data_IF_351376864656
#
_entry.id   IF_351376864656
#
_cell.length_a   1.000
_cell.length_b   1.000
_cell.length_c   1.000
_cell.angle_alpha   90.00
_cell.angle_beta   90.00
_cell.angle_gamma   90.00
#
_symmetry.space_group_name_H-M   'P 1'
#
loop_
_entity.id
_entity.type
_entity.pdbx_description
1 polymer ?
#
# COMPACT_ATOMS: atom_id res chain seq x y z
N UNK A 1 -19.12 -8.03 4.20
CA UNK A 1 -17.97 -8.55 3.47
C UNK A 1 -17.01 -8.89 4.59
N UNK A 2 -16.70 -10.22 4.67
CA UNK A 2 -15.57 -10.55 5.88
C UNK A 2 -14.19 -9.63 5.91
N UNK A 3 -13.92 -8.91 7.02
CA UNK A 3 -12.49 -8.75 7.24
C UNK A 3 -11.52 -9.57 6.43
N UNK A 4 -11.15 -9.69 5.69
CA UNK A 4 -10.02 -10.77 5.07
C UNK A 4 -8.39 -9.98 5.40
N UNK A 5 -7.79 -11.13 5.59
CA UNK A 5 -6.57 -10.77 6.59
C UNK A 5 -6.08 -9.33 5.42
N UNK A 6 -5.48 -8.26 6.26
CA UNK A 6 -4.95 -7.36 5.44
C UNK A 6 -3.55 -7.48 6.04
N UNK A 7 -2.20 -7.22 5.40
CA UNK A 7 -0.64 -7.22 5.54
C UNK A 7 -1.21 -5.40 6.09
N UNK A 8 -0.53 -5.37 7.29
CA UNK A 8 -0.05 -3.74 7.40
C UNK A 8 0.73 -3.78 7.84
N UNK A 9 1.51 -2.69 6.75
CA UNK A 9 2.92 -2.22 6.66
C UNK A 9 3.21 -0.96 7.42
N UNK A 10 3.92 -1.05 8.34
CA UNK A 10 4.40 0.06 9.31
C UNK A 10 5.92 0.87 7.94
N UNK A 11 4.95 1.93 7.64
CA UNK A 11 6.09 3.26 6.72
C UNK A 11 6.00 4.58 7.59
N UNK A 12 7.72 4.41 7.99
CA UNK A 12 7.94 5.71 7.94
C UNK A 12 7.76 7.13 7.18
N UNK A 13 7.13 8.04 7.09
CA UNK A 13 7.05 9.40 6.36
C UNK A 13 8.35 10.28 6.39
N UNK A 14 9.27 10.05 7.38
CA UNK A 14 10.01 10.68 7.30
C UNK A 14 11.31 10.64 6.41
N UNK A 15 11.67 11.63 5.70
CA UNK A 15 12.80 11.86 4.70
C UNK A 15 14.17 10.78 4.41
N UNK A 16 14.44 10.09 5.42
CA UNK A 16 15.28 9.65 5.80
C UNK A 16 14.79 8.17 5.20
N UNK A 17 15.91 6.94 4.42
CA UNK A 17 15.81 5.33 4.39
C UNK A 17 15.62 5.09 5.14
N UNK A 18 14.16 4.60 5.48
CA UNK A 18 13.54 3.41 6.33
C UNK A 18 12.49 2.75 5.67
N UNK A 19 12.78 1.54 6.00
CA UNK A 19 12.67 0.62 5.25
C UNK A 19 11.11 0.10 5.70
N UNK A 20 10.27 -0.35 5.06
CA UNK A 20 8.81 -0.90 5.79
C UNK A 20 9.29 -2.02 6.89
N UNK A 21 8.18 -1.93 7.84
CA UNK A 21 8.22 -3.53 8.73
C UNK A 21 6.74 -3.61 8.75
N UNK A 22 6.70 -4.91 9.54
CA UNK A 22 5.25 -5.21 9.72
C UNK A 22 4.59 -4.36 11.05
N UNK A 23 3.48 -4.11 10.64
CA UNK A 23 3.06 -3.33 11.91
C UNK A 23 2.21 -4.57 12.72
N UNK A 24 2.68 -4.94 14.22
CA UNK A 24 2.42 -5.78 14.84
C UNK A 24 0.40 -5.55 15.53
N UNK A 25 0.18 -6.39 15.02
CA UNK A 25 -1.35 -6.13 16.07
C UNK A 25 -1.71 -7.39 16.68
N UNK A 26 -2.19 -7.07 17.56
CA UNK A 26 -2.56 -7.55 19.40
C UNK A 26 -3.75 -8.91 18.32
N UNK A 27 -4.00 -9.61 19.35
CA UNK A 27 -4.90 -10.86 18.73
C UNK A 27 -6.43 -10.44 18.90
N UNK A 28 -6.75 -9.67 19.19
CA UNK A 28 -7.93 -8.86 18.83
C UNK A 28 -7.72 -7.90 17.69
N UNK A 29 -6.66 -7.70 17.11
CA UNK A 29 -6.70 -6.09 16.25
C UNK A 29 -7.00 -7.36 14.79
N UNK A 30 -6.37 -8.50 15.13
CA UNK A 30 -6.07 -9.93 13.96
C UNK A 30 -7.86 -10.28 14.02
N UNK A 31 -8.41 -10.56 15.21
CA UNK A 31 -10.04 -10.88 14.97
C UNK A 31 -10.67 -10.00 14.80
N UNK A 32 -10.42 -8.76 14.94
CA UNK A 32 -11.97 -7.31 14.81
C UNK A 32 -11.02 -6.54 13.69
N UNK A 33 -10.01 -6.43 13.00
CA UNK A 33 -9.75 -5.74 12.33
C UNK A 33 -9.23 -4.46 12.63
N UNK A 34 -8.34 -4.08 11.50
CA UNK A 34 -7.72 -2.69 11.38
C UNK A 34 -8.51 -1.36 12.02
N UNK A 35 -9.98 -1.49 11.79
CA UNK A 35 -10.51 -0.43 11.92
C UNK A 35 -10.58 -0.27 13.24
N UNK A 36 -10.45 -0.98 14.29
CA UNK A 36 -10.57 -1.00 15.77
C UNK A 36 -9.80 -0.59 16.63
N UNK A 37 -8.61 -0.66 15.70
CA UNK A 37 -7.18 0.18 16.68
C UNK A 37 -7.30 1.16 15.40
N UNK A 38 -7.71 1.74 14.42
CA UNK A 38 -7.69 3.09 13.79
C UNK A 38 -8.95 3.38 13.66
N UNK A 39 -9.40 3.59 14.69
CA UNK A 39 -11.20 4.23 14.29
C UNK A 39 -11.30 5.47 13.46
N UNK A 40 -12.71 5.62 12.77
CA UNK A 40 -12.26 7.03 12.30
C UNK A 40 -12.47 7.80 13.06
N UNK A 41 -11.84 9.09 13.03
CA UNK A 41 -11.47 10.32 13.75
C UNK A 41 -12.30 11.81 12.91
N UNK A 42 -12.81 12.65 13.98
CA UNK A 42 -13.91 13.41 13.67
C UNK A 42 -13.03 14.24 12.13
N UNK A 43 -11.87 14.62 12.10
CA UNK A 43 -11.21 14.85 11.03
C UNK A 43 -11.57 13.84 9.51
N UNK A 44 -12.46 12.64 9.54
CA UNK A 44 -12.75 11.77 8.79
C UNK A 44 -11.72 10.84 8.31
N UNK A 45 -10.54 10.55 9.09
CA UNK A 45 -9.36 9.65 8.71
C UNK A 45 -9.67 8.87 10.06
N UNK A 46 -8.24 7.71 9.57
CA UNK A 46 -8.36 6.44 10.65
C UNK A 46 -7.36 6.82 10.99
N UNK A 47 -7.51 7.04 12.35
CA UNK A 47 -6.20 7.39 13.81
C UNK A 47 -5.74 6.11 14.94
N UNK A 48 -4.47 5.71 14.89
CA UNK A 48 -4.63 5.35 15.82
C UNK A 48 -4.87 5.54 17.31
N UNK A 49 -5.92 4.80 17.66
CA UNK A 49 -6.52 5.39 19.20
C UNK A 49 -5.27 5.55 20.08
N UNK A 50 -4.48 4.62 20.23
CA UNK A 50 -3.34 5.66 21.20
C UNK A 50 -2.18 6.28 21.18
N UNK A 51 -2.00 6.33 19.68
CA UNK A 51 -0.98 7.51 18.78
C UNK A 51 -1.32 7.81 17.65
N UNK A 52 -1.83 9.30 17.83
CA UNK A 52 -2.30 10.04 16.99
C UNK A 52 -1.58 10.62 15.84
N UNK A 53 -0.36 10.14 15.57
CA UNK A 53 0.65 10.48 14.94
C UNK A 53 1.10 9.17 13.86
N UNK A 54 -0.20 8.50 13.89
CA UNK A 54 -0.22 7.23 12.75
C UNK A 54 -1.87 6.99 12.73
N UNK A 55 -1.71 7.11 10.86
CA UNK A 55 -3.02 6.90 10.37
C UNK A 55 -2.92 5.96 9.55
N UNK A 56 -3.86 5.03 9.37
CA UNK A 56 -3.96 3.90 8.43
C UNK A 56 -4.84 4.59 7.13
N UNK A 57 -4.38 3.57 5.95
CA UNK A 57 -4.75 3.54 4.77
C UNK A 57 -4.71 2.46 3.87
N UNK A 58 -6.21 2.21 3.41
CA UNK A 58 -5.72 0.51 2.67
C UNK A 58 -5.60 1.47 1.49
N UNK A 59 -4.66 0.06 0.98
CA UNK A 59 -4.39 0.12 -0.55
C UNK A 59 -4.70 -0.78 -1.55
N UNK A 60 -4.81 -1.21 -2.93
CA UNK A 60 -5.11 -2.12 -3.22
C UNK A 60 -4.76 -1.97 -4.74
N UNK A 61 -4.32 -3.04 -5.28
CA UNK A 61 -4.43 -3.32 -6.92
C UNK A 61 -5.10 -4.79 -7.85
N UNK A 62 -6.02 -3.69 -9.10
CA UNK A 62 -6.63 -5.04 -9.70
C UNK A 62 -6.17 -5.10 -10.50
N UNK A 63 -5.90 -6.41 -11.99
CA UNK A 63 -5.42 -6.71 -12.65
C UNK A 63 -6.93 -7.52 -12.82
N UNK A 64 -7.01 -7.13 -14.71
CA UNK A 64 -8.40 -8.09 -15.46
C UNK A 64 -7.64 -8.73 -16.22
N UNK A 65 -7.38 -9.81 -16.70
CA UNK A 65 -7.17 -10.44 -17.91
C UNK A 65 -8.23 -11.49 -18.27
N UNK A 66 -8.82 -10.81 -19.73
CA UNK A 66 -9.70 -11.59 -20.55
C UNK A 66 -9.13 -12.23 -21.93
N UNK A 67 -9.60 -13.37 -22.13
CA UNK A 67 -9.36 -14.24 -23.09
C UNK A 67 -9.19 -13.06 -24.67
N UNK A 68 -8.17 -13.00 -25.24
CA UNK A 68 -8.11 -12.16 -26.60
C UNK A 68 -8.31 -10.48 -26.35
N UNK A 69 -7.92 -10.11 -25.43
CA UNK A 69 -7.76 -8.74 -24.66
C UNK A 69 -6.84 -8.23 -23.95
N UNK A 70 -6.40 -7.14 -24.24
CA UNK A 70 -5.13 -6.72 -23.59
C UNK A 70 -5.67 -6.41 -22.49
N UNK A 71 -4.72 -7.12 -21.21
CA UNK A 71 -4.62 -7.13 -20.10
C UNK A 71 -5.01 -5.74 -19.58
N UNK A 72 -6.04 -4.78 -18.34
CA UNK A 72 -6.06 -3.65 -17.91
C UNK A 72 -6.01 -4.08 -16.50
N UNK A 73 -5.07 -2.75 -16.17
CA UNK A 73 -5.07 -2.76 -14.26
C UNK A 73 -5.22 -1.63 -13.97
N UNK A 74 -6.22 -1.69 -12.43
CA UNK A 74 -6.38 -0.27 -11.83
C UNK A 74 -5.83 -0.33 -10.32
N UNK A 75 -5.69 0.75 -9.80
CA UNK A 75 -4.64 0.84 -8.16
C UNK A 75 -5.71 1.73 -7.61
N UNK A 76 -6.22 1.67 -6.50
CA UNK A 76 -6.66 2.73 -5.37
C UNK A 76 -6.32 2.29 -3.92
N UNK A 77 -6.19 3.68 -3.41
CA UNK A 77 -5.99 3.72 -1.56
C UNK A 77 -7.61 4.66 -1.12
N UNK A 78 -7.52 4.17 -0.04
CA UNK A 78 -8.36 4.50 0.95
C UNK A 78 -7.89 5.42 2.46
N UNK A 79 -8.10 6.56 2.39
CA UNK A 79 -7.56 7.24 3.60
C UNK A 79 -8.32 7.47 4.96
N UNK A 80 -9.48 7.66 4.38
CA UNK A 80 -10.64 8.31 5.54
C UNK A 80 -12.07 7.62 5.27
N UNK A 81 -13.00 8.05 5.90
CA UNK A 81 -14.24 8.18 5.76
C UNK A 81 -15.02 8.76 6.36
N UNK A 82 -15.67 9.85 5.45
CA UNK A 82 -16.98 10.72 6.24
C UNK A 82 -18.08 10.47 6.42
N UNK A 83 -18.29 10.40 8.11
CA UNK A 83 -19.23 10.17 8.84
C UNK A 83 -20.75 10.52 8.68
N UNK A 84 -20.70 12.13 7.83
CA UNK A 84 -21.59 12.83 7.56
C UNK A 84 -22.34 12.06 6.97
N UNK A 85 -21.64 12.14 5.23
CA UNK A 85 -22.15 11.79 3.79
C UNK A 85 -21.76 10.14 3.80
N UNK A 86 -21.47 9.80 4.80
CA UNK A 86 -21.42 8.13 4.87
C UNK A 86 -20.24 7.70 3.22
N UNK A 87 -19.43 8.59 3.00
CA UNK A 87 -18.33 8.54 1.61
C UNK A 87 -16.85 8.00 2.19
N UNK A 88 -16.11 7.21 1.55
CA UNK A 88 -15.00 6.99 1.66
C UNK A 88 -14.47 8.00 1.11
N UNK A 89 -13.16 8.13 1.06
CA UNK A 89 -12.48 9.40 1.18
C UNK A 89 -11.48 8.36 0.20
N UNK A 90 -11.66 8.23 -1.02
CA UNK A 90 -10.95 7.40 -1.89
C UNK A 90 -10.10 8.23 -3.04
N UNK A 91 -8.82 7.45 -3.63
CA UNK A 91 -8.13 8.06 -4.94
C UNK A 91 -7.63 6.94 -5.46
N UNK A 92 -8.17 6.96 -6.82
CA UNK A 92 -8.21 4.91 -7.79
C UNK A 92 -7.46 6.39 -8.82
N UNK A 93 -7.47 4.99 -9.84
CA UNK A 93 -6.73 5.34 -11.37
C UNK A 93 -6.62 4.41 -12.13
N UNK A 94 -6.55 3.94 -13.59
CA UNK A 94 -5.84 2.93 -14.16
C UNK A 94 -3.96 3.10 -14.38
N UNK A 95 -4.06 2.10 -14.15
CA UNK A 95 -2.26 1.40 -14.22
C UNK A 95 -1.99 2.46 -15.46
N UNK A 96 -0.78 2.73 -15.44
CA UNK A 96 -0.11 3.25 -16.41
C UNK A 96 0.74 2.01 -17.64
N UNK A 97 0.32 2.05 -18.64
CA UNK A 97 1.25 1.50 -19.62
C UNK A 97 2.75 1.34 -19.64
N UNK A 98 3.33 2.44 -18.79
CA UNK A 98 4.74 2.45 -19.13
C UNK A 98 5.27 2.81 -17.84
N UNK A 99 6.73 2.64 -17.57
CA UNK A 99 7.54 2.49 -16.45
C UNK A 99 7.68 4.14 -16.16
N UNK A 100 8.64 4.32 -15.56
CA UNK A 100 9.15 5.25 -14.91
C UNK A 100 10.33 6.03 -15.65
N UNK A 101 10.90 4.74 -16.21
CA UNK A 101 12.03 5.25 -17.38
C UNK A 101 11.63 5.32 -18.66
N UNK A 102 10.16 4.62 -19.51
CA UNK A 102 9.34 5.25 -20.27
C UNK A 102 9.47 3.87 -20.90
N UNK A 103 9.77 2.38 -20.38
CA UNK A 103 10.09 1.64 -20.76
C UNK A 103 8.39 1.14 -20.90
N UNK A 104 7.89 0.13 -22.12
CA UNK A 104 6.82 -0.72 -22.06
C UNK A 104 6.82 -1.72 -20.83
N UNK A 105 5.66 -1.61 -19.64
CA UNK A 105 5.91 -2.48 -18.73
C UNK A 105 4.26 -3.20 -19.24
N UNK A 106 4.34 -4.37 -18.62
CA UNK A 106 2.79 -5.03 -18.92
C UNK A 106 1.89 -4.16 -17.24
N UNK A 107 0.50 -4.63 -17.30
CA UNK A 107 0.21 -4.81 -16.23
C UNK A 107 -0.04 -5.98 -15.66
N UNK A 108 0.33 -5.89 -14.52
CA UNK A 108 0.00 -6.75 -13.43
C UNK A 108 -1.31 -6.69 -11.86
N UNK A 109 -1.25 -7.37 -11.01
CA UNK A 109 -1.88 -6.95 -9.58
C UNK A 109 -0.76 -6.29 -8.71
N UNK A 110 0.55 -7.38 -8.65
CA UNK A 110 1.43 -6.99 -8.12
C UNK A 110 1.49 -5.40 -8.64
N UNK A 111 2.15 -4.93 -9.65
CA UNK A 111 2.47 -3.54 -9.95
C UNK A 111 1.64 -2.76 -9.87
N UNK A 112 -0.04 -2.99 -9.70
CA UNK A 112 -1.14 -1.79 -9.14
C UNK A 112 -0.93 -1.76 -7.98
N UNK A 113 -1.18 -2.74 -7.33
CA UNK A 113 -0.74 -2.55 -5.68
C UNK A 113 0.38 -1.63 -5.19
N UNK A 114 1.91 -1.97 -6.08
CA UNK A 114 3.10 -0.87 -5.54
C UNK A 114 2.13 0.68 -6.24
N UNK A 115 2.09 0.92 -7.30
CA UNK A 115 1.32 1.96 -7.36
C UNK A 115 0.49 2.45 -6.24
N UNK A 116 -0.55 2.22 -6.27
CA UNK A 116 -1.57 2.45 -4.72
C UNK A 116 -0.73 2.74 -3.80
N UNK A 117 0.11 1.83 -3.42
CA UNK A 117 1.44 2.07 -2.24
C UNK A 117 2.05 3.81 -2.68
N UNK A 118 2.69 4.02 -3.59
CA UNK A 118 3.41 4.69 -4.20
C UNK A 118 2.04 6.18 -4.00
N UNK A 119 0.88 6.05 -4.82
CA UNK A 119 0.11 6.65 -4.49
C UNK A 119 -0.04 7.61 -3.35
N UNK A 120 -0.49 6.34 -2.37
CA UNK A 120 -0.90 6.84 -0.82
C UNK A 120 0.64 7.65 0.08
N UNK A 121 1.55 7.17 -0.32
CA UNK A 121 2.82 7.72 0.02
C UNK A 121 3.11 9.46 -0.33
N UNK A 122 2.24 9.31 -1.40
CA UNK A 122 2.90 10.89 -2.54
C UNK A 122 1.63 12.10 -2.43
N UNK A 123 0.42 10.99 -2.03
CA UNK A 123 -0.91 12.11 -2.05
C UNK A 123 -0.95 13.52 -1.45
N UNK A 124 -0.01 13.29 -0.42
CA UNK A 124 -0.10 14.86 0.81
C UNK A 124 1.02 14.68 1.53
N UNK A 125 1.49 15.48 1.96
CA UNK A 125 2.57 15.86 2.91
C UNK A 125 2.11 15.56 4.44
N UNK A 126 1.92 13.79 4.43
CA UNK A 126 1.46 13.42 6.00
C UNK A 126 1.92 14.14 7.21
N UNK A 127 3.42 14.50 7.32
CA UNK A 127 3.98 15.31 8.25
C UNK A 127 3.37 16.22 8.32
N UNK A 128 2.74 16.83 7.33
CA UNK A 128 2.00 18.44 7.83
C UNK A 128 0.53 18.20 7.99
N UNK A 129 0.14 17.15 8.30
CA UNK A 129 -0.87 16.68 8.77
C UNK A 129 -0.95 16.29 10.09
N UNK A 130 0.11 15.80 10.41
CA UNK A 130 0.24 15.45 11.72
C UNK A 130 0.97 13.63 12.12
N UNK A 131 0.59 13.39 10.78
CA UNK A 131 1.17 12.00 10.72
C UNK A 131 2.41 11.71 10.21
N UNK A 132 3.48 11.09 11.23
CA UNK A 132 4.87 10.61 10.59
C UNK A 132 4.97 8.95 10.81
N UNK A 133 3.82 8.54 10.19
CA UNK A 133 3.67 6.75 10.14
C UNK A 133 2.57 6.57 9.55
N UNK A 134 2.62 6.09 8.31
CA UNK A 134 1.40 5.27 7.68
C UNK A 134 1.57 4.00 8.16
N UNK A 135 0.18 2.98 8.43
CA UNK A 135 -0.26 1.92 8.29
C UNK A 135 -0.89 1.50 7.04
N UNK A 136 0.28 1.28 6.09
CA UNK A 136 -0.46 0.66 4.94
C UNK A 136 -1.41 -0.96 5.25
N UNK A 137 -2.86 -1.07 5.38
CA UNK A 137 -3.52 -2.07 4.88
C UNK A 137 -3.35 -2.20 3.61
N UNK A 138 -2.63 -3.87 2.88
CA UNK A 138 -2.87 -4.38 1.70
C UNK A 138 -3.29 -5.30 1.47
N UNK A 139 -3.90 -5.57 0.75
CA UNK A 139 -5.15 -7.22 0.35
C UNK A 139 -3.82 -8.54 0.63
N UNK A 140 -5.00 -9.20 0.69
CA UNK A 140 -4.28 -10.16 1.29
C UNK A 140 -3.40 -11.41 -0.29
N UNK A 141 -3.95 -10.72 -1.34
CA UNK A 141 -3.21 -11.60 -3.01
C UNK A 141 -1.99 -10.44 -2.82
N UNK A 142 -1.84 -9.70 -1.54
CA UNK A 142 -0.06 -8.54 -1.94
C UNK A 142 0.54 -9.25 -1.18
N UNK A 143 0.64 -10.51 -0.83
CA UNK A 143 1.83 -11.30 0.42
C UNK A 143 3.46 -11.28 -0.53
N UNK A 144 3.48 -11.28 -1.48
CA UNK A 144 4.58 -11.25 -2.49
C UNK A 144 5.01 -9.43 -2.30
N UNK A 145 4.58 -8.79 -2.27
CA UNK A 145 4.64 -7.47 -2.44
C UNK A 145 4.87 -6.86 -0.66
N UNK A 146 4.36 -7.65 0.18
CA UNK A 146 4.46 -7.62 1.67
C UNK A 146 5.86 -7.93 2.12
N UNK A 147 6.10 -8.98 1.67
CA UNK A 147 7.49 -9.59 2.08
C UNK A 147 8.74 -8.99 1.26
N UNK A 148 8.42 -8.64 -0.19
CA UNK A 148 9.50 -7.85 -0.77
C UNK A 148 10.11 -6.75 0.20
N UNK A 149 9.05 -5.66 0.30
CA UNK A 149 9.09 -4.53 1.29
C UNK A 149 9.82 -4.35 2.43
N UNK A 150 9.58 -6.02 3.14
CA UNK A 150 10.05 -6.06 4.66
C UNK A 150 11.39 -6.65 4.52
N UNK A 151 11.55 -7.57 3.57
CA UNK A 151 13.07 -8.69 3.42
C UNK A 151 13.73 -8.71 2.69
N UNK A 152 13.21 -8.34 1.44
CA UNK A 152 14.06 -8.81 -0.07
C UNK A 152 14.70 -7.21 0.02
N UNK A 153 13.86 -6.01 -0.42
CA UNK A 153 14.64 -5.02 -1.13
C UNK A 153 16.19 -4.64 -0.91
N UNK A 154 16.25 -4.54 0.54
CA UNK A 154 17.84 -4.54 1.27
C UNK A 154 19.00 -5.23 0.46
N UNK A 155 18.35 -6.53 0.16
CA UNK A 155 19.02 -7.06 -0.72
C UNK A 155 19.26 -6.78 -1.87
N UNK A 156 18.53 -6.70 -2.71
CA UNK A 156 18.20 -5.96 -4.23
C UNK A 156 18.53 -4.94 -4.21
N UNK A 157 18.26 -3.94 -3.16
CA UNK A 157 19.47 -2.69 -3.59
C UNK A 157 21.00 -2.73 -3.63
N UNK A 158 21.43 -3.70 -2.38
CA UNK A 158 22.84 -3.86 -2.69
C UNK A 158 23.31 -5.50 -3.52
N UNK A 159 22.39 -5.62 -4.29
CA UNK A 159 22.72 -6.70 -5.44
C UNK A 159 23.03 -6.21 -6.53
N UNK A 160 22.25 -4.80 -6.62
CA UNK A 160 21.88 -4.19 -8.61
C UNK A 160 20.87 -4.78 -8.70
N UNK A 161 19.65 -4.98 -7.82
CA UNK A 161 18.29 -5.44 -8.44
C UNK A 161 18.38 -6.84 -9.10
N UNK A 162 18.98 -7.51 -8.48
CA UNK A 162 18.97 -8.84 -9.03
C UNK A 162 18.32 -9.90 -7.98
N UNK A 163 17.14 -10.64 -8.75
CA UNK A 163 16.33 -11.73 -7.71
C UNK A 163 17.50 -12.81 -7.84
N UNK A 164 17.32 -13.93 -7.09
CA UNK A 164 18.03 -15.11 -6.09
C UNK A 164 18.36 -16.37 -7.48
N UNK A 165 17.60 -16.38 -8.74
CA UNK A 165 17.88 -16.85 -9.44
C UNK A 165 18.51 -16.18 -10.46
N UNK A 166 18.93 -15.14 -10.39
CA UNK A 166 19.89 -13.67 -11.19
C UNK A 166 19.26 -12.96 -12.51
N UNK A 167 18.13 -12.93 -12.21
CA UNK A 167 16.86 -12.61 -13.46
C UNK A 167 17.03 -11.11 -12.78
N UNK A 168 16.29 -9.82 -13.56
CA UNK A 168 15.94 -8.48 -12.71
C UNK A 168 15.02 -8.79 -12.35
N UNK A 169 15.10 -8.02 -11.07
CA UNK A 169 13.95 -8.10 -10.16
C UNK A 169 12.58 -7.31 -11.39
N UNK A 170 11.00 -7.93 -10.94
CA UNK A 170 9.96 -7.28 -11.50
C UNK A 170 9.81 -6.14 -10.68
N UNK A 171 9.19 -5.21 -11.42
CA UNK A 171 7.98 -3.90 -10.92
C UNK A 171 8.98 -3.24 -10.35
N UNK A 172 10.28 -2.89 -10.35
CA UNK A 172 11.78 -2.46 -9.71
C UNK A 172 11.38 -0.95 -10.11
N UNK A 173 10.72 -0.05 -11.02
CA UNK A 173 10.67 0.84 -11.13
C UNK A 173 9.51 1.74 -10.31
N UNK A 174 8.78 0.76 -9.75
CA UNK A 174 7.92 1.48 -8.62
C UNK A 174 8.39 1.30 -7.11
#
# INVERSE_FOLDING_TARGET
MPEEAHFLLNSKVLLRRVFPSLFNINQEGERLGPRLIFPVSDTSRYIHHEDNEKTLVYVGGVCKENEGEKPVAGWAFQFGFDRASFQRKVVAGRLENHGTTGERVGPSANRATLRAIYAALRYRHWEKDGFNTLVLAVGPEAGYIVRAAVTLVKGWISNGWKAMNGQDVEDRDL
#
